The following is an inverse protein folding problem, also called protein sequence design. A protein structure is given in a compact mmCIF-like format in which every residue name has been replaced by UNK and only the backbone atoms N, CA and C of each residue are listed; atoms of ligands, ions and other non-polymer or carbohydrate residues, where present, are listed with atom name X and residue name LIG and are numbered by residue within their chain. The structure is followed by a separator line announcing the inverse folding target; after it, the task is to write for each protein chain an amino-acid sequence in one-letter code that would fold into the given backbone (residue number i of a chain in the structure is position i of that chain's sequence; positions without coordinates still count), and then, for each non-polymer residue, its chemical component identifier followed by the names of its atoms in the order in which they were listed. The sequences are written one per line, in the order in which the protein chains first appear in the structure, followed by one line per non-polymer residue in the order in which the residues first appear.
data_IF_486405973055
#
_entry.id   IF_486405973055
#
_cell.length_a   1.000
_cell.length_b   1.000
_cell.length_c   1.000
_cell.angle_alpha   90.00
_cell.angle_beta   90.00
_cell.angle_gamma   90.00
#
_symmetry.space_group_name_H-M   'P 1'
#
loop_
_entity.id
_entity.type
_entity.pdbx_description
1 polymer ?
#
# COMPACT_ATOMS: atom_id res chain seq x y z
N UNK A 1 -3.21 0.21 -14.19
CA UNK A 1 -2.48 -0.35 -13.50
C UNK A 1 -2.61 0.54 -11.84
N UNK A 2 -2.35 -1.25 -10.88
CA UNK A 2 -3.33 -1.19 -9.61
C UNK A 2 -2.29 -1.08 -8.54
N UNK A 3 -2.07 -0.55 -7.52
CA UNK A 3 -1.51 -0.23 -6.67
C UNK A 3 -2.19 -0.86 -5.39
N UNK A 4 -2.01 -1.56 -4.35
CA UNK A 4 -2.58 -2.40 -3.37
C UNK A 4 -1.59 -2.39 -2.33
N UNK A 5 -2.96 -1.61 -0.43
CA UNK A 5 -2.54 -1.93 0.27
C UNK A 5 -3.11 -3.32 1.12
N UNK A 6 -3.09 -4.14 1.90
CA UNK A 6 -3.81 -4.84 2.21
C UNK A 6 -2.93 -4.95 4.02
N UNK A 7 -3.92 -4.73 4.87
CA UNK A 7 -3.80 -4.59 6.17
C UNK A 7 -4.52 -3.96 6.90
N UNK A 8 -4.56 -4.32 8.74
CA UNK A 8 -5.59 -3.64 9.47
C UNK A 8 -5.60 -1.86 9.61
N UNK A 9 -6.40 -1.17 9.73
CA UNK A 9 -6.54 -0.09 9.29
C UNK A 9 -6.28 0.47 11.05
N UNK A 10 -5.05 0.73 11.35
CA UNK A 10 -4.51 0.89 12.40
C UNK A 10 -3.50 2.21 12.37
N UNK A 11 -2.97 3.21 13.01
CA UNK A 11 -2.17 4.40 12.78
C UNK A 11 -0.21 3.61 12.48
N UNK A 12 -0.15 2.41 13.13
CA UNK A 12 0.82 1.80 12.62
C UNK A 12 0.73 1.13 11.47
N UNK A 13 -0.56 0.65 10.98
CA UNK A 13 -0.11 0.35 9.38
C UNK A 13 0.31 1.79 8.29
N UNK A 14 -0.18 2.87 8.82
CA UNK A 14 0.33 4.02 7.94
C UNK A 14 -0.26 4.01 6.81
N UNK A 15 -1.73 3.88 6.72
CA UNK A 15 -2.79 3.89 5.72
C UNK A 15 -2.90 5.37 5.28
N UNK A 16 -2.59 6.36 5.93
CA UNK A 16 -2.72 7.86 5.35
C UNK A 16 -1.32 8.07 4.68
N UNK A 17 -0.30 7.33 4.91
CA UNK A 17 0.83 7.82 3.60
C UNK A 17 0.38 7.66 2.61
N UNK A 18 -0.10 5.93 2.66
CA UNK A 18 -0.87 5.50 1.51
C UNK A 18 -2.09 6.71 0.52
N UNK A 19 -2.49 6.79 1.39
CA UNK A 19 -3.56 7.75 0.94
C UNK A 19 -3.38 9.15 0.11
N UNK A 20 -2.71 9.50 1.15
CA UNK A 20 -1.17 11.14 1.00
C UNK A 20 -0.65 11.22 -0.19
N UNK A 21 -0.01 9.36 -0.77
CA UNK A 21 0.63 9.41 -1.89
C UNK A 21 -0.11 9.04 -2.85
N UNK A 22 -1.03 8.36 -2.49
CA UNK A 22 -2.25 8.38 -3.92
C UNK A 22 -2.72 9.36 -4.57
N UNK A 23 -3.15 10.30 -4.15
CA UNK A 23 -3.22 11.95 -4.76
C UNK A 23 -2.64 12.55 -5.51
N UNK A 24 -0.82 12.16 -5.47
CA UNK A 24 0.00 12.68 -6.31
C UNK A 24 0.11 11.88 -7.42
N UNK A 25 0.01 10.70 -7.67
CA UNK A 25 0.08 9.86 -8.59
C UNK A 25 -1.45 9.79 -9.09
N UNK A 26 -2.31 9.99 -8.71
CA UNK A 26 -3.75 9.89 -9.22
C UNK A 26 -4.05 11.26 -9.85
N UNK A 27 -3.16 12.53 -9.52
CA UNK A 27 -3.33 13.68 -10.27
C UNK A 27 -2.21 13.60 -11.09
N UNK A 28 -1.40 12.63 -11.60
CA UNK A 28 -0.69 12.80 -12.42
C UNK A 28 -0.32 11.56 -13.71
N UNK A 29 -1.20 10.40 -13.06
CA UNK A 29 -1.28 9.15 -14.16
C UNK A 29 -2.67 8.81 -13.87
N UNK A 30 -3.96 9.12 -14.51
CA UNK A 30 -5.35 9.25 -14.48
C UNK A 30 -5.28 7.38 -14.52
N UNK A 31 -4.60 6.91 -15.05
CA UNK A 31 -4.84 5.00 -15.23
C UNK A 31 -4.83 4.17 -13.96
N UNK A 32 -3.99 4.78 -13.00
CA UNK A 32 -3.33 4.21 -11.84
C UNK A 32 -4.58 4.21 -10.57
N UNK A 33 -5.11 3.24 -10.13
CA UNK A 33 -5.92 3.34 -8.87
C UNK A 33 -5.17 2.16 -7.84
N UNK A 34 -5.94 2.46 -6.87
CA UNK A 34 -5.69 2.17 -5.73
C UNK A 34 -6.55 1.32 -5.15
N UNK A 35 -5.64 0.19 -4.30
CA UNK A 35 -6.90 -0.93 -3.64
C UNK A 35 -6.55 -1.23 -2.03
N UNK A 36 -7.99 -1.03 -1.35
CA UNK A 36 -7.38 -1.01 -0.21
C UNK A 36 -8.04 -2.16 0.48
N UNK A 37 -7.64 -3.24 0.74
CA UNK A 37 -8.12 -4.43 1.52
C UNK A 37 -7.50 -4.37 2.92
N UNK A 38 -8.86 -4.86 3.85
CA UNK A 38 -8.38 -4.64 5.14
C UNK A 38 -9.46 -4.56 6.37
N UNK A 39 -9.34 -4.58 7.54
CA UNK A 39 -10.37 -4.31 8.79
C UNK A 39 -9.82 -3.55 9.46
N UNK A 40 -10.82 -3.06 10.25
CA UNK A 40 -10.76 -1.57 11.18
C UNK A 40 -11.89 -2.15 12.11
N UNK A 41 -11.80 -0.92 13.14
CA UNK A 41 -13.08 -0.47 13.75
C UNK A 41 -13.91 -0.27 12.94
N UNK A 42 -15.23 0.37 13.22
CA UNK A 42 -16.25 1.18 12.66
C UNK A 42 -15.41 2.36 12.50
N UNK A 43 -15.12 3.08 13.86
CA UNK A 43 -14.44 4.47 13.35
C UNK A 43 -13.49 4.91 12.73
N UNK A 44 -12.47 3.49 13.00
CA UNK A 44 -10.91 3.68 11.81
C UNK A 44 -11.54 3.45 10.49
N UNK A 45 -11.95 2.71 10.10
CA UNK A 45 -13.00 2.58 8.81
C UNK A 45 -13.60 3.83 8.19
N UNK A 46 -14.25 4.35 9.21
CA UNK A 46 -14.50 5.80 8.65
C UNK A 46 -13.89 7.16 8.58
N UNK A 47 -13.00 7.62 9.84
CA UNK A 47 -11.33 7.99 9.67
C UNK A 47 -11.11 7.70 8.50
N UNK A 48 -9.98 6.76 7.84
CA UNK A 48 -9.71 6.86 6.41
C UNK A 48 -10.42 6.60 5.42
N UNK A 49 -11.74 6.58 5.55
CA UNK A 49 -12.91 6.71 4.13
C UNK A 49 -12.52 8.24 3.86
N UNK A 50 -13.06 8.80 5.12
CA UNK A 50 -13.15 10.11 5.03
C UNK A 50 -12.11 10.84 4.77
N UNK A 51 -10.69 10.83 5.21
CA UNK A 51 -9.50 10.71 5.00
C UNK A 51 -9.37 10.95 3.40
N UNK A 52 -9.66 9.50 2.24
CA UNK A 52 -9.28 9.74 1.34
C UNK A 52 -10.34 10.49 0.82
N UNK A 53 -11.69 10.58 0.59
CA UNK A 53 -12.49 11.07 -0.18
C UNK A 53 -12.88 12.24 0.23
N UNK A 54 -13.02 13.37 1.29
CA UNK A 54 -13.30 14.59 1.73
C UNK A 54 -11.80 15.39 1.71
N UNK A 55 -10.97 14.59 3.00
CA UNK A 55 -9.43 15.48 3.01
C UNK A 55 -8.75 15.26 1.64
N UNK A 56 -8.44 14.17 1.15
CA UNK A 56 -7.88 13.97 0.10
C UNK A 56 -8.37 14.52 -1.17
N UNK A 57 -9.18 14.08 -1.37
CA UNK A 57 -10.11 14.13 -2.82
C UNK A 57 -9.76 12.87 -3.88
N UNK A 58 -9.71 11.56 -3.65
CA UNK A 58 -8.86 10.52 -4.45
C UNK A 58 -10.67 10.21 -4.86
N UNK A 59 -9.99 9.43 -6.56
CA UNK A 59 -10.88 9.49 -7.21
C UNK A 59 -10.92 8.29 -7.57
N UNK A 60 -9.54 7.50 -7.56
CA UNK A 60 -9.07 5.98 -8.40
C UNK A 60 -8.88 5.48 -7.28
N UNK A 61 -9.45 5.76 -5.88
CA UNK A 61 -8.75 4.69 -4.44
C UNK A 61 -10.00 4.22 -4.08
N UNK A 62 -9.74 2.66 -4.10
CA UNK A 62 -11.31 2.25 -3.67
C UNK A 62 -10.73 1.01 -2.45
N UNK A 63 -11.70 1.15 -1.78
CA UNK A 63 -11.85 0.54 -0.03
C UNK A 63 -12.72 -0.93 -0.43
N UNK A 64 -12.07 -1.82 -0.42
CA UNK A 64 -12.89 -3.10 -0.67
C UNK A 64 -13.47 -3.97 1.00
N UNK A 65 -12.79 -3.60 1.82
CA UNK A 65 -12.90 -3.95 3.14
C UNK A 65 -12.64 -5.48 3.03
N UNK A 66 -12.85 -6.22 3.98
CA UNK A 66 -12.19 -7.91 4.92
C UNK A 66 -12.48 -8.51 3.00
N UNK A 67 -11.25 -9.14 3.17
CA UNK A 67 -11.06 -9.98 1.90
C UNK A 67 -10.23 -11.68 2.05
N UNK A 68 -11.18 -12.58 2.01
CA UNK A 68 -10.42 -14.16 1.92
C UNK A 68 -9.21 -13.93 1.37
N UNK A 69 -8.38 -15.16 2.43
CA UNK A 69 -6.92 -15.20 1.21
C UNK A 69 -7.11 -15.40 -0.02
N UNK A 70 -8.14 -16.58 -0.56
CA UNK A 70 -7.81 -16.62 -2.09
C UNK A 70 -8.24 -14.88 -2.70
N UNK A 71 -9.11 -14.33 -2.10
CA UNK A 71 -9.25 -13.25 -3.16
C UNK A 71 -8.45 -11.97 -2.86
N UNK A 72 -7.52 -12.29 -1.64
CA UNK A 72 -6.12 -11.18 -1.55
C UNK A 72 -5.46 -11.92 -2.13
N UNK A 73 -4.76 -13.05 -2.68
CA UNK A 73 -4.18 -13.68 -3.72
C UNK A 73 -4.35 -13.44 -4.79
N UNK A 74 -5.36 -13.07 -5.46
CA UNK A 74 -5.97 -12.58 -6.53
C UNK A 74 -5.54 -10.98 -7.16
N UNK A 75 -6.20 -10.25 -5.67
CA UNK A 75 -5.59 -8.77 -6.15
C UNK A 75 -4.08 -8.63 -6.09
N UNK A 76 -3.57 -9.27 -5.51
CA UNK A 76 -2.05 -9.16 -5.18
C UNK A 76 -1.62 -9.49 -6.63
N UNK A 77 -2.11 -10.43 -7.23
CA UNK A 77 -1.80 -11.45 -8.90
C UNK A 77 -1.80 -10.21 -9.29
N UNK A 78 -2.87 -9.33 -9.34
CA UNK A 78 -3.12 -8.51 -10.52
C UNK A 78 -2.57 -6.98 -10.39
N UNK A 79 -1.99 -6.25 -8.85
CA UNK A 79 -1.46 -5.06 -8.57
C UNK A 79 -0.15 -5.02 -9.13
N UNK A 80 0.22 -4.29 -10.11
CA UNK A 80 1.84 -3.55 -10.19
C UNK A 80 2.53 -3.54 -8.99
N UNK A 81 1.92 -3.52 -7.64
CA UNK A 81 2.93 -3.26 -6.62
C UNK A 81 1.77 -3.38 -5.50
N UNK A 82 2.28 -3.99 -4.31
CA UNK A 82 2.30 -3.48 -2.64
C UNK A 82 2.59 -3.18 -1.88
N UNK A 83 1.79 -1.60 -1.05
CA UNK A 83 2.97 -0.98 -0.44
C UNK A 83 2.17 -1.02 0.82
N UNK A 84 3.00 -1.61 1.78
CA UNK A 84 2.95 -1.50 3.10
C UNK A 84 4.05 -0.55 4.25
N UNK A 85 3.44 0.84 4.31
CA UNK A 85 4.36 1.46 5.15
C UNK A 85 4.33 1.29 6.50
N UNK A 86 4.36 -0.30 7.17
CA UNK A 86 3.47 0.29 8.93
C UNK A 86 4.76 0.54 9.43
N UNK A 87 4.88 1.21 10.54
CA UNK A 87 5.53 1.64 11.68
C UNK A 87 6.09 0.14 11.82
N UNK A 88 7.15 -0.23 12.60
CA UNK A 88 7.70 -1.75 13.18
C UNK A 88 6.98 -2.71 12.75
N UNK A 89 6.88 -3.07 11.24
CA UNK A 89 6.95 -4.18 10.71
C UNK A 89 7.11 -5.64 11.62
N UNK A 90 6.04 -6.25 12.32
CA UNK A 90 7.06 -7.23 12.69
C UNK A 90 7.91 -8.32 12.22
N UNK A 91 6.95 -9.04 11.15
CA UNK A 91 7.26 -9.92 10.40
C UNK A 91 7.37 -9.79 9.03
N UNK A 92 5.75 -9.19 8.67
CA UNK A 92 5.47 -8.67 7.07
C UNK A 92 4.99 -9.91 6.18
N UNK A 93 4.05 -10.79 6.80
CA UNK A 93 3.73 -11.90 6.19
C UNK A 93 2.87 -11.26 4.82
N UNK A 94 2.52 -10.08 4.79
CA UNK A 94 1.74 -9.70 3.59
C UNK A 94 2.50 -9.17 2.73
N UNK A 95 4.12 -8.86 2.83
CA UNK A 95 5.13 -8.68 1.75
C UNK A 95 5.30 -9.77 1.35
N UNK A 96 5.51 -10.83 1.81
CA UNK A 96 5.75 -12.49 1.63
C UNK A 96 4.73 -13.29 0.96
N UNK A 97 3.07 -12.87 1.13
CA UNK A 97 2.05 -12.95 0.16
C UNK A 97 1.91 -12.34 -1.13
N UNK A 98 2.33 -11.06 -1.24
CA UNK A 98 2.57 -10.26 -2.00
C UNK A 98 3.45 -10.85 -3.10
N UNK A 99 4.69 -10.96 -2.98
CA UNK A 99 6.00 -11.49 -3.67
C UNK A 99 5.78 -12.68 -3.76
N UNK A 100 5.22 -13.78 -3.26
CA UNK A 100 4.56 -15.05 -3.84
C UNK A 100 3.85 -14.60 -4.99
N UNK A 101 3.04 -14.10 -4.66
CA UNK A 101 2.20 -13.63 -6.11
C UNK A 101 2.87 -12.98 -7.53
N UNK A 102 4.11 -12.96 -7.14
CA UNK A 102 4.98 -11.99 -8.41
C UNK A 102 4.78 -10.88 -8.33
N UNK A 103 4.48 -9.73 -7.12
CA UNK A 103 3.80 -8.61 -7.14
C UNK A 103 5.09 -8.06 -6.39
N UNK A 104 6.02 -6.92 -6.69
CA UNK A 104 6.67 -6.46 -6.15
C UNK A 104 6.25 -5.71 -4.82
N UNK A 105 7.22 -5.24 -3.38
CA UNK A 105 6.53 -4.88 -2.44
C UNK A 105 7.21 -3.06 -2.12
N UNK A 106 6.53 -2.31 -2.34
CA UNK A 106 7.49 -1.40 -1.24
C UNK A 106 6.84 -1.25 0.43
N UNK A 107 7.89 -1.10 1.26
CA UNK A 107 7.57 -1.17 2.74
C UNK A 107 8.05 0.07 3.25
N UNK A 108 7.92 0.29 4.52
CA UNK A 108 9.02 1.52 5.55
C UNK A 108 10.13 0.33 5.86
N UNK A 109 11.71 0.87 5.75
CA UNK A 109 12.80 -0.07 6.06
C UNK A 109 12.30 0.22 7.96
N UNK A 110 11.53 -0.71 8.18
CA UNK A 110 11.65 -1.18 9.79
C UNK A 110 11.00 -2.53 9.71
N UNK A 111 11.28 -3.06 11.10
CA UNK A 111 11.29 -4.37 11.20
C UNK A 111 11.59 -5.66 10.36
N UNK A 112 10.77 -6.75 10.19
CA UNK A 112 11.01 -8.04 10.06
C UNK A 112 11.59 -7.92 8.05
N UNK A 113 10.93 -6.81 7.80
CA UNK A 113 11.29 -6.37 5.91
C UNK A 113 12.05 -6.37 5.68
N UNK A 114 13.14 -5.88 6.37
CA UNK A 114 14.40 -5.46 6.17
C UNK A 114 15.34 -7.33 5.73
N UNK A 115 15.21 -8.01 6.90
CA UNK A 115 15.58 -9.50 6.27
C UNK A 115 15.31 -9.97 4.64
N UNK A 116 14.23 -9.67 4.21
CA UNK A 116 14.06 -10.65 2.64
C UNK A 116 13.26 -9.46 1.64
N UNK A 117 13.17 -8.22 1.70
CA UNK A 117 13.02 -7.28 0.91
C UNK A 117 14.68 -6.78 0.46
N UNK A 118 14.52 -7.20 -1.01
CA UNK A 118 15.98 -6.63 -1.63
C UNK A 118 15.05 -6.32 -3.03
N UNK A 119 16.58 -5.46 -3.52
CA UNK A 119 15.81 -4.73 -4.79
C UNK A 119 15.22 -5.48 -5.91
N UNK A 120 15.47 -6.89 -6.11
CA UNK A 120 14.82 -8.07 -6.98
C UNK A 120 13.57 -8.07 -6.93
N UNK A 121 12.93 -7.58 -5.63
CA UNK A 121 11.26 -8.19 -5.24
C UNK A 121 11.12 -7.01 -4.66
N UNK A 122 11.47 -5.79 -4.50
CA UNK A 122 10.80 -4.44 -4.17
C UNK A 122 11.70 -3.38 -3.43
N UNK A 123 11.57 -2.76 -2.69
CA UNK A 123 12.29 -1.32 -2.57
C UNK A 123 11.57 -0.93 -0.39
N UNK A 124 12.81 -0.88 0.55
CA UNK A 124 12.75 -0.13 1.78
C UNK A 124 12.60 1.20 2.04
N UNK A 125 12.11 2.28 1.89
CA UNK A 125 11.85 3.74 2.04
C UNK A 125 12.31 3.92 3.52
N UNK A 126 13.07 4.62 3.82
CA UNK A 126 13.45 5.34 5.14
C UNK A 126 11.52 5.59 5.90
N UNK A 127 11.76 5.57 7.00
CA UNK A 127 9.94 5.81 7.06
C UNK A 127 9.50 7.24 7.02
N UNK A 128 10.39 8.21 7.54
CA UNK A 128 10.42 9.68 6.96
C UNK A 128 10.33 10.32 5.94
N UNK A 129 10.80 9.20 4.87
CA UNK A 129 11.29 9.37 3.13
C UNK A 129 9.92 8.83 2.71
N UNK A 130 9.31 8.03 2.84
CA UNK A 130 7.55 7.68 2.10
C UNK A 130 6.84 9.18 1.64
N UNK A 131 7.81 9.60 0.83
CA UNK A 131 7.05 11.05 0.12
C UNK A 131 7.15 10.95 -1.40
N UNK A 132 6.54 12.04 -2.29
CA UNK A 132 6.08 11.62 -3.58
C UNK A 132 7.11 11.59 -4.09
N UNK A 133 8.49 11.46 -4.39
CA UNK A 133 9.61 11.33 -5.05
C UNK A 133 10.49 10.00 -5.38
N UNK A 134 9.91 9.11 -4.11
CA UNK A 134 10.36 8.01 -3.71
C UNK A 134 9.35 6.71 -4.27
N UNK A 135 7.99 7.44 -4.40
CA UNK A 135 7.03 6.38 -5.29
C UNK A 135 6.86 7.13 -6.78
N UNK A 136 7.27 7.90 -7.53
CA UNK A 136 7.78 8.09 -8.60
C UNK A 136 8.63 7.35 -9.33
N UNK A 137 9.49 7.19 -8.60
CA UNK A 137 10.87 6.52 -9.20
C UNK A 137 10.17 5.09 -9.15
N UNK A 138 9.50 4.41 -8.26
CA UNK A 138 8.50 3.18 -8.04
C UNK A 138 7.42 3.32 -9.42
N UNK A 139 6.87 3.74 -9.43
CA UNK A 139 5.87 4.52 -10.62
C UNK A 139 6.72 4.30 -11.72
N UNK A 140 7.65 4.99 -12.16
CA UNK A 140 8.51 5.11 -13.23
C UNK A 140 9.25 3.87 -13.45
N UNK A 141 9.71 2.87 -12.48
CA UNK A 141 9.82 1.81 -12.66
C UNK A 141 9.66 0.58 -12.91
N UNK A 142 8.25 0.53 -12.24
CA UNK A 142 7.01 -0.23 -12.41
C UNK A 142 5.55 -0.45 -13.60
N UNK A 143 5.77 0.87 -14.12
CA UNK A 143 4.69 1.29 -15.23
C UNK A 143 5.40 1.91 -16.24
#
# INVERSE_FOLDING_TARGET
KMVLFVGKFADWKRLDMVLKTAKLYEAKYPDICTVIAGTGGPNDIKYYQDMAYEEVGLEHTYFVGAQMQPDLARLASIANIGVFPSKSEPFGMVFIECMACGTPVIGANSGGPRDFVSEAVGCLIPDDELSVPSTDKLINDLF
#
